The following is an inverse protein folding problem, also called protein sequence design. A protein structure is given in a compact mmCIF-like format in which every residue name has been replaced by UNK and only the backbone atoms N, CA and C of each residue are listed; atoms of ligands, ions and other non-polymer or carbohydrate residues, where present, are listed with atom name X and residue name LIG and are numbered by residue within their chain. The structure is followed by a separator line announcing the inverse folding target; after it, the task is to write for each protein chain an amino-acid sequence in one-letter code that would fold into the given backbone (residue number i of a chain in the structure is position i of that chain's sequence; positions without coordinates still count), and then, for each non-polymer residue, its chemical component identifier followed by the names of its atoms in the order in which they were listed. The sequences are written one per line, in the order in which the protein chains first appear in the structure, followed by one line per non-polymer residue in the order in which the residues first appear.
data_IF_698888157391
#
_entry.id   IF_698888157391
#
_cell.length_a   1.000
_cell.length_b   1.000
_cell.length_c   1.000
_cell.angle_alpha   90.00
_cell.angle_beta   90.00
_cell.angle_gamma   90.00
#
_symmetry.space_group_name_H-M   'P 1'
#
loop_
_entity.id
_entity.type
_entity.pdbx_description
1 polymer ?
#
# COMPACT_ATOMS: atom_id res chain seq x y z
N UNK A 1 -5.48 -11.22 26.72
CA UNK A 1 -5.35 -10.16 26.06
C UNK A 1 -4.08 -9.58 25.38
N UNK A 2 -3.17 -10.67 25.36
CA UNK A 2 -2.47 -10.12 23.68
C UNK A 2 -2.94 -10.54 22.69
N UNK A 3 -3.24 -11.85 22.41
CA UNK A 3 -3.56 -12.30 21.24
C UNK A 3 -4.62 -11.33 20.36
N UNK A 4 -5.45 -11.21 21.37
CA UNK A 4 -6.71 -9.74 20.61
C UNK A 4 -5.87 -8.29 19.85
N UNK A 5 -4.82 -8.06 20.98
CA UNK A 5 -4.13 -7.15 20.54
C UNK A 5 -3.06 -7.75 18.88
N UNK A 6 -2.37 -8.69 19.14
CA UNK A 6 -2.09 -9.34 17.73
C UNK A 6 -2.67 -9.17 16.30
N UNK A 7 -3.81 -9.59 16.93
CA UNK A 7 -4.94 -10.00 15.95
C UNK A 7 -5.47 -8.45 15.30
N UNK A 8 -5.39 -7.38 16.13
CA UNK A 8 -5.81 -6.03 15.65
C UNK A 8 -4.86 -5.35 15.17
N UNK A 9 -3.82 -5.23 15.32
CA UNK A 9 -2.33 -5.44 14.89
C UNK A 9 -2.11 -5.86 12.81
N UNK A 10 -2.66 -7.12 13.16
CA UNK A 10 -2.81 -7.65 11.78
C UNK A 10 -4.02 -7.53 10.26
N UNK A 11 -5.09 -6.86 11.42
CA UNK A 11 -6.33 -6.36 10.89
C UNK A 11 -6.09 -4.83 10.38
N UNK A 12 -5.20 -3.87 11.16
CA UNK A 12 -5.20 -2.39 11.06
C UNK A 12 -4.06 -2.57 9.37
N UNK A 13 -2.61 -3.39 9.97
CA UNK A 13 -2.01 -3.75 8.76
C UNK A 13 -2.77 -4.14 7.15
N UNK A 14 -3.80 -4.70 7.19
CA UNK A 14 -4.57 -5.66 6.09
C UNK A 14 -5.23 -4.05 5.61
N UNK A 15 -6.05 -3.43 6.51
CA UNK A 15 -7.15 -2.65 6.12
C UNK A 15 -6.28 -1.56 5.47
N UNK A 16 -4.69 -0.88 6.16
CA UNK A 16 -4.04 0.04 5.55
C UNK A 16 -3.53 -0.86 4.30
N UNK A 17 -2.71 -1.55 4.09
CA UNK A 17 -2.53 -2.47 2.80
C UNK A 17 -3.43 -2.12 1.73
N UNK A 18 -4.88 -2.18 1.88
CA UNK A 18 -5.57 -1.57 1.16
C UNK A 18 -5.88 -0.37 0.80
N UNK A 19 -6.06 0.66 1.81
CA UNK A 19 -5.87 1.97 1.51
C UNK A 19 -4.89 2.47 0.97
N UNK A 20 -3.81 1.73 0.96
CA UNK A 20 -2.37 2.32 0.35
C UNK A 20 -2.62 1.25 -1.08
N UNK A 21 -3.50 0.76 -1.55
CA UNK A 21 -3.70 -0.02 -2.75
C UNK A 21 -4.35 0.72 -3.70
N UNK A 22 -5.80 1.36 -3.15
CA UNK A 22 -6.62 1.96 -3.45
C UNK A 22 -6.01 3.86 -3.93
N UNK A 23 -4.96 4.17 -2.88
CA UNK A 23 -4.44 5.14 -3.03
C UNK A 23 -3.74 5.26 -4.31
N UNK A 24 -3.11 4.08 -4.37
CA UNK A 24 -1.67 3.83 -5.83
C UNK A 24 -2.73 3.85 -6.93
N UNK A 25 -3.18 3.40 -7.45
CA UNK A 25 -4.88 3.10 -8.15
C UNK A 25 -5.23 4.49 -8.25
N UNK A 26 -5.39 5.20 -7.80
CA UNK A 26 -6.01 6.72 -7.63
C UNK A 26 -5.11 7.54 -8.01
N UNK A 27 -4.01 7.45 -7.61
CA UNK A 27 -2.60 8.13 -8.17
C UNK A 27 -2.53 8.01 -9.67
N UNK A 28 -3.01 6.03 -10.03
CA UNK A 28 -2.12 6.10 -11.52
C UNK A 28 -3.42 7.04 -11.92
N UNK A 29 -4.65 7.01 -11.97
CA UNK A 29 -5.49 7.07 -12.59
C UNK A 29 -5.70 8.74 -12.83
N UNK A 30 -5.22 9.46 -11.56
CA UNK A 30 -4.63 10.92 -12.08
C UNK A 30 -3.84 11.39 -12.92
N UNK A 31 -2.90 10.61 -12.89
CA UNK A 31 -1.15 10.59 -13.44
C UNK A 31 -1.62 10.00 -15.08
N UNK A 32 -2.47 9.21 -15.27
CA UNK A 32 -2.81 8.99 -16.94
C UNK A 32 -3.63 9.88 -17.64
N UNK A 33 -4.55 10.45 -16.38
CA UNK A 33 -5.71 11.63 -17.02
C UNK A 33 -4.87 12.69 -17.14
N UNK A 34 -4.17 12.84 -16.78
CA UNK A 34 -3.58 14.36 -16.74
C UNK A 34 -2.62 14.54 -17.79
N UNK A 35 -1.61 13.26 -18.05
CA UNK A 35 -0.67 12.88 -19.03
C UNK A 35 -1.72 12.98 -20.57
N UNK A 36 -2.85 12.34 -20.58
CA UNK A 36 -4.05 12.01 -21.71
C UNK A 36 -4.25 13.60 -21.97
N UNK A 37 -4.54 14.36 -21.23
CA UNK A 37 -5.08 15.25 -21.12
C UNK A 37 -4.18 16.09 -22.24
N UNK A 38 -2.86 16.15 -22.06
CA UNK A 38 -1.77 17.26 -22.23
C UNK A 38 -1.67 16.67 -23.71
N UNK A 39 -1.37 15.38 -23.81
CA UNK A 39 -0.92 14.96 -25.10
C UNK A 39 -2.53 14.92 -26.20
N UNK A 40 -3.82 15.32 -25.69
CA UNK A 40 -4.91 15.72 -26.85
C UNK A 40 -4.99 17.10 -27.07
N UNK A 41 -3.95 18.18 -25.73
CA UNK A 41 -3.55 19.62 -26.56
C UNK A 41 -2.43 19.94 -27.39
N UNK A 42 -1.87 18.43 -27.50
CA UNK A 42 -0.80 18.82 -28.33
C UNK A 42 -0.98 17.78 -29.14
N UNK A 43 -1.84 17.51 -30.04
CA UNK A 43 -1.32 16.16 -31.04
C UNK A 43 -0.11 16.03 -32.01
N UNK A 44 0.24 15.16 -32.07
CA UNK A 44 1.31 14.66 -32.97
C UNK A 44 1.28 15.37 -34.02
N UNK A 45 0.24 14.97 -34.93
CA UNK A 45 0.29 15.45 -36.16
C UNK A 45 0.72 17.25 -36.25
N UNK A 46 -0.08 18.19 -35.28
CA UNK A 46 -0.04 19.36 -35.45
C UNK A 46 0.95 19.98 -34.98
N UNK A 47 1.33 19.05 -33.90
CA UNK A 47 3.24 19.19 -33.13
C UNK A 47 3.87 18.32 -33.31
N UNK A 48 4.62 17.94 -34.80
CA UNK A 48 5.78 17.46 -34.88
C UNK A 48 6.93 17.07 -34.38
N UNK A 49 7.33 18.44 -33.81
CA UNK A 49 8.56 18.44 -33.06
C UNK A 49 7.89 18.38 -31.52
N UNK A 50 6.72 17.66 -31.40
CA UNK A 50 6.78 17.44 -29.68
C UNK A 50 5.91 18.52 -28.74
N UNK A 51 5.72 18.65 -27.80
CA UNK A 51 4.91 19.43 -26.66
C UNK A 51 6.03 20.37 -26.34
N UNK A 52 5.65 22.08 -26.81
CA UNK A 52 6.41 23.26 -26.84
C UNK A 52 6.72 23.10 -25.15
N UNK A 53 8.13 23.55 -24.92
CA UNK A 53 8.80 23.36 -23.32
C UNK A 53 8.02 24.43 -22.58
N UNK A 54 7.33 25.64 -22.92
CA UNK A 54 6.79 26.46 -21.91
C UNK A 54 5.15 25.42 -21.52
N UNK A 55 4.50 24.72 -22.32
CA UNK A 55 3.63 24.07 -21.91
C UNK A 55 3.56 22.85 -21.36
N UNK A 56 4.94 22.08 -21.26
CA UNK A 56 5.59 21.03 -20.46
C UNK A 56 5.68 21.69 -19.25
N UNK A 57 5.70 22.85 -18.74
CA UNK A 57 6.46 23.42 -17.72
C UNK A 57 5.30 24.33 -16.67
N UNK A 58 4.25 24.75 -17.83
CA UNK A 58 2.99 25.46 -17.12
C UNK A 58 2.28 23.97 -16.55
N UNK A 59 2.05 22.64 -17.48
CA UNK A 59 1.66 21.69 -16.90
C UNK A 59 2.61 21.06 -15.72
N UNK A 60 3.69 20.76 -15.50
CA UNK A 60 4.46 20.27 -14.45
C UNK A 60 3.96 21.27 -13.27
N UNK A 61 4.20 22.55 -13.68
CA UNK A 61 3.59 23.41 -12.24
C UNK A 61 2.46 23.50 -12.11
N UNK A 62 1.36 22.97 -12.93
CA UNK A 62 -0.07 22.52 -12.31
C UNK A 62 -0.03 21.19 -11.51
N UNK A 63 0.48 20.39 -12.12
CA UNK A 63 0.16 18.68 -11.88
C UNK A 63 1.38 18.25 -11.06
N UNK A 64 2.74 18.36 -10.88
CA UNK A 64 3.34 18.37 -10.14
C UNK A 64 3.36 18.27 -8.58
N UNK A 65 2.11 19.51 -7.83
CA UNK A 65 2.05 19.78 -7.05
C UNK A 65 0.78 18.18 -6.32
N UNK A 66 -0.20 18.45 -7.14
CA UNK A 66 -0.99 17.19 -7.15
C UNK A 66 -0.53 15.68 -6.66
N UNK A 67 0.48 15.51 -7.98
CA UNK A 67 1.09 14.20 -7.73
C UNK A 67 1.82 14.25 -6.17
N UNK A 68 2.67 15.34 -6.20
CA UNK A 68 3.59 15.58 -4.24
C UNK A 68 2.69 15.33 -3.92
N UNK A 69 1.49 15.88 -3.55
CA UNK A 69 0.62 16.00 -2.08
C UNK A 69 -0.28 14.62 -2.45
N UNK A 70 -0.27 13.83 -3.00
CA UNK A 70 -0.90 12.39 -3.26
C UNK A 70 0.34 11.28 -2.76
N UNK A 71 1.47 11.71 -3.03
CA UNK A 71 2.46 10.53 -3.23
C UNK A 71 3.17 10.82 -1.16
N UNK A 72 2.99 11.98 -0.61
CA UNK A 72 3.16 12.42 0.62
C UNK A 72 1.77 11.95 1.41
N UNK A 73 0.81 11.99 1.37
CA UNK A 73 -0.02 11.26 1.48
C UNK A 73 -0.20 9.15 1.55
N UNK A 74 0.52 9.20 0.48
CA UNK A 74 0.96 7.66 0.45
C UNK A 74 1.88 7.24 1.18
N UNK A 75 2.75 8.06 0.85
CA UNK A 75 4.11 7.74 2.33
C UNK A 75 3.82 7.66 3.51
N UNK A 76 3.10 8.40 4.16
CA UNK A 76 2.12 8.79 5.68
C UNK A 76 1.43 7.11 5.47
N UNK A 77 0.73 6.81 5.15
CA UNK A 77 -0.15 5.48 4.96
C UNK A 77 0.82 4.47 5.32
N UNK A 78 1.96 4.72 3.99
CA UNK A 78 2.73 3.54 4.04
C UNK A 78 3.65 3.19 5.41
N UNK A 79 3.97 4.23 5.48
CA UNK A 79 5.06 4.07 7.17
C UNK A 79 3.68 3.47 8.31
N UNK A 80 2.32 4.13 8.51
CA UNK A 80 1.69 3.25 8.71
C UNK A 80 1.66 1.88 8.81
N UNK A 81 1.53 1.47 7.52
CA UNK A 81 1.52 -0.46 6.89
C UNK A 81 2.69 -0.67 7.88
N UNK A 82 3.77 -0.37 7.48
CA UNK A 82 4.63 -0.81 7.61
C UNK A 82 4.88 -0.97 9.10
N UNK A 83 4.49 0.44 9.85
CA UNK A 83 4.84 -0.33 11.07
C UNK A 83 3.90 -1.45 12.26
N UNK A 84 2.52 -1.31 11.26
CA UNK A 84 1.58 -2.13 11.83
C UNK A 84 2.05 -3.95 11.22
N UNK A 85 2.92 -3.70 10.07
CA UNK A 85 3.53 -5.00 9.13
C UNK A 85 4.81 -5.90 10.32
N UNK A 86 5.41 -4.49 10.57
CA UNK A 86 6.71 -5.45 11.25
C UNK A 86 5.87 -5.81 12.92
N UNK A 87 4.92 -4.88 13.62
CA UNK A 87 4.67 -5.44 14.63
C UNK A 87 4.39 -7.00 14.25
N UNK A 88 3.08 -6.81 13.30
CA UNK A 88 2.74 -8.49 12.89
C UNK A 88 3.62 -9.64 12.97
N UNK A 89 4.88 -9.04 12.13
CA UNK A 89 5.86 -10.49 12.13
C UNK A 89 6.39 -10.60 13.31
N UNK A 90 7.16 -9.44 14.07
CA UNK A 90 7.81 -10.10 15.54
C UNK A 90 6.39 -10.42 16.85
N UNK A 91 5.08 -10.13 16.43
CA UNK A 91 4.07 -10.95 17.22
C UNK A 91 4.20 -12.50 16.42
N UNK A 92 3.98 -12.89 15.46
CA UNK A 92 4.06 -13.72 15.02
C UNK A 92 5.32 -14.79 15.28
N UNK A 93 6.43 -14.33 15.53
CA UNK A 93 7.55 -14.93 15.96
C UNK A 93 7.50 -15.88 17.31
N UNK A 94 6.50 -15.46 18.42
CA UNK A 94 6.17 -16.16 19.50
C UNK A 94 5.29 -17.26 19.07
N UNK A 95 4.48 -17.45 18.17
CA UNK A 95 3.42 -18.41 17.69
C UNK A 95 4.24 -19.41 17.71
N UNK A 96 3.52 -20.88 17.73
CA UNK A 96 4.15 -22.06 17.76
C UNK A 96 3.83 -22.51 16.42
N UNK A 97 3.20 -22.37 15.57
CA UNK A 97 3.53 -22.30 14.06
C UNK A 97 3.87 -20.96 13.62
N UNK A 98 4.95 -21.47 13.01
CA UNK A 98 5.62 -20.17 12.42
C UNK A 98 5.62 -20.04 10.98
N UNK A 99 4.47 -20.10 10.35
CA UNK A 99 4.08 -20.06 9.11
C UNK A 99 4.01 -18.89 8.49
N UNK A 100 3.10 -18.13 9.70
CA UNK A 100 2.54 -16.81 9.25
C UNK A 100 3.94 -16.01 9.98
N UNK A 101 4.74 -15.96 10.16
CA UNK A 101 5.57 -15.22 10.34
C UNK A 101 6.84 -15.56 9.17
N UNK A 102 7.18 -16.89 8.78
CA UNK A 102 7.46 -17.36 7.47
C UNK A 102 7.07 -16.13 6.17
N UNK A 103 5.73 -16.34 6.00
CA UNK A 103 5.00 -16.05 5.35
C UNK A 103 4.79 -14.01 4.90
N UNK A 104 5.02 -13.29 6.29
CA UNK A 104 5.00 -12.52 6.63
C UNK A 104 6.40 -11.79 5.93
N UNK A 105 7.67 -12.35 6.56
CA UNK A 105 8.72 -11.89 6.19
C UNK A 105 8.85 -12.45 4.52
N UNK A 106 8.47 -13.23 3.80
CA UNK A 106 8.62 -13.02 2.31
C UNK A 106 7.94 -11.95 2.12
N UNK A 107 6.82 -11.96 2.47
CA UNK A 107 5.77 -10.71 2.43
C UNK A 107 6.29 -9.25 2.34
N UNK A 108 7.51 -9.13 2.80
CA UNK A 108 8.76 -7.88 2.13
C UNK A 108 8.57 -7.40 0.82
N UNK A 109 9.39 -8.84 0.20
CA UNK A 109 9.62 -9.10 -1.14
C UNK A 109 8.58 -9.26 -1.86
N UNK A 110 7.30 -10.05 -1.46
CA UNK A 110 6.33 -10.19 -2.27
C UNK A 110 4.88 -9.79 -1.69
N UNK A 111 4.19 -8.65 -1.51
CA UNK A 111 3.08 -8.05 -0.69
C UNK A 111 1.93 -8.57 -0.90
N UNK A 112 1.85 -9.57 -2.25
CA UNK A 112 0.53 -10.96 -1.75
C UNK A 112 1.22 -11.73 -0.67
N UNK A 113 2.15 -12.28 -0.57
CA UNK A 113 2.33 -13.07 0.06
C UNK A 113 2.37 -12.65 1.68
N UNK A 114 2.41 -11.58 1.96
CA UNK A 114 2.35 -10.71 3.00
C UNK A 114 1.43 -10.55 3.64
N UNK A 115 0.05 -10.66 2.33
CA UNK A 115 -1.59 -10.44 3.16
C UNK A 115 -1.60 -11.47 3.14
N UNK A 116 -1.41 -12.78 2.72
CA UNK A 116 -1.93 -14.42 3.03
C UNK A 116 -1.12 -14.83 4.65
N UNK A 117 0.25 -14.31 4.73
CA UNK A 117 0.54 -14.10 6.41
C UNK A 117 -0.37 -13.76 7.37
N UNK A 118 -0.66 -12.37 6.95
CA UNK A 118 -1.82 -11.63 7.75
C UNK A 118 -2.83 -12.33 7.93
N UNK A 119 -3.59 -12.90 7.06
CA UNK A 119 -4.42 -13.69 7.33
C UNK A 119 -4.60 -15.24 8.15
N UNK A 120 -3.16 -15.62 8.08
CA UNK A 120 -2.97 -16.87 8.56
C UNK A 120 -2.70 -16.32 10.25
N UNK A 121 -1.81 -15.49 10.28
CA UNK A 121 -1.61 -14.70 11.47
C UNK A 121 -3.37 -14.29 12.48
N UNK A 122 -3.60 -13.83 11.94
CA UNK A 122 -5.45 -13.83 12.39
C UNK A 122 -5.96 -15.05 12.65
N UNK A 123 -5.61 -15.80 11.98
CA UNK A 123 -6.40 -16.97 12.12
C UNK A 123 -5.69 -17.96 13.05
N UNK A 124 -4.74 -17.88 13.38
CA UNK A 124 -4.05 -19.22 14.53
C UNK A 124 -4.44 -18.02 15.18
N UNK A 125 -4.23 -16.60 15.87
CA UNK A 125 -4.05 -15.87 17.23
C UNK A 125 -6.01 -16.25 17.52
N UNK A 126 -6.95 -16.49 16.51
CA UNK A 126 -8.13 -16.95 16.89
C UNK A 126 -8.50 -18.76 17.57
N UNK A 127 -8.22 -19.33 16.65
CA UNK A 127 -7.55 -20.33 17.62
C UNK A 127 -7.18 -20.41 18.70
N UNK A 128 -5.74 -19.71 19.35
CA UNK A 128 -5.13 -20.22 20.87
C UNK A 128 -6.32 -19.57 21.83
N UNK A 129 -7.32 -18.43 21.19
CA UNK A 129 -8.22 -17.57 22.02
C UNK A 129 -9.42 -19.14 22.13
N UNK A 130 -9.48 -19.96 21.47
CA UNK A 130 -10.77 -20.87 21.49
C UNK A 130 -10.57 -22.07 22.54
N UNK A 131 -8.82 -22.68 22.31
CA UNK A 131 -8.43 -23.45 23.22
C UNK A 131 -8.39 -23.11 24.57
N UNK A 132 -7.83 -22.14 24.95
CA UNK A 132 -7.43 -21.13 26.14
C UNK A 132 -8.87 -21.38 27.18
N UNK A 133 -9.71 -21.05 26.31
CA UNK A 133 -11.34 -20.81 26.93
C UNK A 133 -11.92 -22.05 27.50
N UNK A 134 -11.58 -23.54 26.93
CA UNK A 134 -12.56 -24.57 27.37
C UNK A 134 -11.24 -25.29 28.17
#
# INVERSE_FOLDING_TARGET
MESAKVRKNAWVATITFFITFILVIAFLVVFIREVSELYSQYPVDTYPDGIPHDALVNWAETVVPKIVSLAILMVIVGIVYLVFYILSIVNSYNLEDKVPFILLLIGILIPVVGIIGLFFLISATKQEEQTHKK
#
